data_IF_549073235274
#
_entry.id   IF_549073235274
#
_cell.length_a   1.000
_cell.length_b   1.000
_cell.length_c   1.000
_cell.angle_alpha   90.00
_cell.angle_beta   90.00
_cell.angle_gamma   90.00
#
_symmetry.space_group_name_H-M   'P 1'
#
loop_
_entity.id
_entity.type
_entity.pdbx_description
1 polymer ?
#
# COMPACT_ATOMS: atom_id res chain seq x y z
N UNK A 1 -11.04 -14.75 -8.64
CA UNK A 1 -9.58 -15.02 -7.95
C UNK A 1 -9.61 -15.26 -6.76
N UNK A 2 -9.13 -16.34 -6.39
CA UNK A 2 -8.26 -16.43 -4.82
C UNK A 2 -7.49 -15.54 -3.95
N UNK A 3 -7.47 -15.33 -2.84
CA UNK A 3 -6.51 -14.47 -2.02
C UNK A 3 -4.65 -14.14 -2.63
N UNK A 4 -4.13 -16.13 -2.79
CA UNK A 4 -3.23 -15.99 -3.16
C UNK A 4 -3.13 -15.45 -4.74
N UNK A 5 -3.75 -15.75 -5.97
CA UNK A 5 -3.88 -15.35 -7.02
C UNK A 5 -3.71 -13.65 -6.95
N UNK A 6 -4.64 -12.96 -6.20
CA UNK A 6 -4.86 -11.28 -6.18
C UNK A 6 -3.08 -10.91 -5.06
N UNK A 7 -2.95 -11.59 -4.25
CA UNK A 7 -1.50 -11.23 -3.75
C UNK A 7 0.17 -11.24 -4.52
N UNK A 8 0.02 -12.24 -5.66
CA UNK A 8 0.98 -12.83 -6.73
C UNK A 8 0.90 -11.26 -7.71
N UNK A 9 -0.48 -11.03 -7.88
CA UNK A 9 -0.78 -9.79 -9.40
C UNK A 9 -0.39 -8.85 -8.20
N UNK A 10 -0.30 -8.36 -6.92
CA UNK A 10 -0.14 -7.14 -6.35
C UNK A 10 1.56 -6.95 -6.13
N UNK A 11 2.78 -8.26 -5.91
CA UNK A 11 3.38 -8.32 -5.84
C UNK A 11 4.29 -7.81 -7.44
N UNK A 12 3.71 -8.36 -8.42
CA UNK A 12 3.69 -7.86 -9.61
C UNK A 12 3.99 -6.61 -10.69
N UNK A 13 2.75 -6.02 -9.74
CA UNK A 13 2.21 -4.57 -9.72
C UNK A 13 3.37 -3.96 -9.29
N UNK A 14 3.91 -4.07 -8.16
CA UNK A 14 4.51 -3.34 -7.05
C UNK A 14 5.77 -3.57 -8.17
N UNK A 15 6.21 -4.54 -8.62
CA UNK A 15 7.54 -4.67 -9.49
C UNK A 15 7.76 -3.04 -10.58
N UNK A 16 6.57 -3.21 -11.40
CA UNK A 16 6.15 -2.55 -12.87
C UNK A 16 6.69 -0.87 -11.51
N UNK A 17 6.03 -0.95 -10.60
CA UNK A 17 6.06 0.79 -10.13
C UNK A 17 7.51 0.94 -10.05
N UNK A 18 8.33 -0.11 -9.61
CA UNK A 18 9.60 -0.30 -9.02
C UNK A 18 10.68 0.49 -10.01
N UNK A 19 10.12 -0.02 -11.64
CA UNK A 19 10.66 0.18 -13.17
C UNK A 19 10.32 1.02 -13.72
N UNK A 20 9.62 2.45 -12.99
CA UNK A 20 9.25 3.39 -13.57
C UNK A 20 10.47 4.32 -13.93
N UNK A 21 10.31 5.00 -15.65
CA UNK A 21 10.82 5.92 -15.61
C UNK A 21 10.21 6.74 -15.88
N UNK A 22 10.61 7.64 -14.75
CA UNK A 22 9.34 9.46 -15.34
C UNK A 22 10.10 10.20 -16.31
N UNK A 23 11.03 10.07 -16.81
CA UNK A 23 11.16 11.04 -18.40
C UNK A 23 10.34 9.71 -19.18
N UNK A 24 10.01 8.97 -18.92
CA UNK A 24 9.41 7.94 -20.39
C UNK A 24 8.17 7.83 -20.03
N UNK A 25 7.49 8.63 -20.76
CA UNK A 25 5.79 9.07 -21.06
C UNK A 25 4.84 7.61 -20.51
N UNK A 26 5.51 6.49 -21.51
CA UNK A 26 5.27 5.23 -21.81
C UNK A 26 5.44 4.49 -20.13
N UNK A 27 6.30 4.61 -19.76
CA UNK A 27 7.18 4.20 -18.19
C UNK A 27 5.84 4.65 -17.15
N UNK A 28 5.93 6.07 -16.99
CA UNK A 28 4.83 6.47 -16.30
C UNK A 28 3.37 6.27 -16.34
N UNK A 29 2.80 6.07 -17.75
CA UNK A 29 1.45 5.29 -17.76
C UNK A 29 1.24 3.47 -17.55
N UNK A 30 2.67 2.72 -17.87
CA UNK A 30 2.08 1.46 -17.09
C UNK A 30 2.96 1.50 -15.29
N UNK A 31 2.92 2.08 -15.14
CA UNK A 31 3.03 2.49 -13.48
C UNK A 31 2.19 2.96 -12.91
N UNK A 32 1.38 4.11 -13.78
CA UNK A 32 -0.32 4.23 -13.65
C UNK A 32 -1.16 3.42 -13.38
N UNK A 33 -1.45 2.69 -14.71
CA UNK A 33 -2.38 1.42 -14.42
C UNK A 33 -2.13 0.48 -13.66
N UNK A 34 -0.53 0.41 -13.16
CA UNK A 34 -0.38 -0.64 -12.34
C UNK A 34 -0.87 -0.38 -10.67
N UNK A 35 -0.55 0.96 -10.54
CA UNK A 35 -1.18 1.79 -9.11
C UNK A 35 -2.69 1.66 -8.80
N UNK A 36 -3.26 1.95 -10.07
CA UNK A 36 -4.67 1.97 -10.20
C UNK A 36 -5.86 0.44 -10.08
N UNK A 37 -4.70 -0.65 -10.06
CA UNK A 37 -4.77 -2.19 -10.56
C UNK A 37 -4.36 -2.48 -8.68
N UNK A 38 -3.83 -1.91 -8.35
CA UNK A 38 -3.53 -2.28 -6.79
C UNK A 38 -4.75 -2.03 -5.63
N UNK A 39 -5.17 -0.45 -6.14
CA UNK A 39 -5.97 -0.10 -5.62
C UNK A 39 -7.47 -1.01 -5.78
N UNK A 40 -7.95 -1.34 -7.32
CA UNK A 40 -9.15 -2.16 -7.28
C UNK A 40 -8.48 -3.77 -6.56
N UNK A 41 -7.51 -4.06 -6.23
CA UNK A 41 -7.36 -5.36 -5.54
C UNK A 41 -7.55 -4.91 -3.95
N UNK A 42 -7.01 -4.10 -3.58
CA UNK A 42 -7.51 -3.42 -2.20
C UNK A 42 -9.17 -3.32 -1.89
N UNK A 43 -9.90 -2.71 -2.83
CA UNK A 43 -11.10 -2.23 -2.57
C UNK A 43 -11.79 -3.96 -3.04
N UNK A 44 -11.78 -4.77 -3.69
CA UNK A 44 -11.65 -6.10 -3.74
C UNK A 44 -12.22 -6.59 -2.18
N UNK A 45 -11.01 -6.14 -1.94
CA UNK A 45 -10.78 -6.80 -0.19
C UNK A 45 -12.12 -6.13 0.85
N UNK A 46 -11.91 -4.70 0.48
CA UNK A 46 -13.35 -4.22 1.17
C UNK A 46 -14.28 -4.60 0.91
N UNK A 47 -15.03 -5.14 -0.57
CA UNK A 47 -16.46 -5.24 -0.84
C UNK A 47 -16.46 -6.48 -0.41
N UNK A 48 -15.90 -7.31 0.00
CA UNK A 48 -15.73 -8.69 0.36
C UNK A 48 -16.05 -9.16 2.10
N UNK A 49 -15.55 -7.47 2.68
CA UNK A 49 -15.21 -6.88 4.07
C UNK A 49 -14.87 -8.75 4.66
N UNK A 50 -13.80 -9.24 4.35
CA UNK A 50 -13.56 -10.64 4.98
C UNK A 50 -12.45 -10.61 5.43
N UNK A 51 -12.06 -10.57 7.27
CA UNK A 51 -11.32 -10.28 7.50
C UNK A 51 -10.25 -11.28 7.44
N UNK A 52 -10.37 -12.66 7.53
CA UNK A 52 -9.27 -13.95 6.91
C UNK A 52 -8.82 -13.60 5.90
N UNK A 53 -9.55 -12.76 4.93
CA UNK A 53 -8.73 -12.80 3.85
C UNK A 53 -7.60 -11.29 4.17
N UNK A 54 -8.42 -10.09 4.60
CA UNK A 54 -7.26 -8.91 5.00
C UNK A 54 -6.57 -9.45 5.72
N UNK A 55 -6.58 -10.00 6.83
CA UNK A 55 -5.37 -10.60 7.47
C UNK A 55 -4.21 -11.34 6.65
N UNK A 56 -5.24 -12.67 5.38
CA UNK A 56 -3.74 -12.96 4.80
C UNK A 56 -3.17 -12.35 3.70
N UNK A 57 -3.49 -11.41 2.92
CA UNK A 57 -3.27 -10.35 2.41
C UNK A 57 -1.95 -9.33 2.97
N UNK A 58 -2.19 -8.80 4.50
CA UNK A 58 -1.56 -8.41 5.23
C UNK A 58 0.19 -8.65 5.67
N UNK A 59 0.16 -10.43 5.25
CA UNK A 59 1.08 -11.35 5.10
C UNK A 59 2.27 -10.47 4.40
N UNK A 60 1.54 -9.56 2.87
CA UNK A 60 2.64 -8.66 2.18
C UNK A 60 3.80 -7.46 3.13
N UNK A 61 3.00 -7.09 4.53
CA UNK A 61 3.71 -5.93 4.71
C UNK A 61 5.14 -6.93 5.14
N UNK A 62 5.06 -7.95 5.02
CA UNK A 62 6.82 -8.58 5.43
C UNK A 62 8.03 -8.48 4.45
N UNK A 63 6.94 -8.40 2.83
CA UNK A 63 8.23 -8.43 1.69
C UNK A 63 8.40 -6.80 1.55
N UNK A 64 9.63 -6.80 1.47
CA UNK A 64 10.44 -5.47 1.21
C UNK A 64 10.84 -5.06 -0.49
N UNK A 65 10.47 -6.19 -0.72
CA UNK A 65 11.08 -6.06 -2.35
C UNK A 65 10.47 -5.24 -3.19
N UNK A 66 10.69 -4.17 -4.08
CA UNK A 66 9.75 -3.28 -4.58
C UNK A 66 9.09 -2.09 -4.16
N UNK A 67 9.25 -2.04 -2.72
CA UNK A 67 8.98 -1.53 -1.57
C UNK A 67 7.25 -1.30 -1.54
N UNK A 68 7.18 -3.01 -1.58
CA UNK A 68 5.80 -3.67 -1.58
C UNK A 68 4.89 -3.86 0.03
N UNK A 69 5.72 -3.88 1.10
CA UNK A 69 5.44 -3.42 2.04
C UNK A 69 4.75 -1.60 2.58
N UNK A 70 5.25 -1.16 1.77
CA UNK A 70 5.65 0.26 2.04
C UNK A 70 4.16 0.71 1.13
N UNK A 71 3.77 0.07 -0.44
CA UNK A 71 2.26 0.14 -1.01
C UNK A 71 1.31 -0.38 -0.18
N UNK A 72 1.72 -2.06 0.40
CA UNK A 72 0.73 -2.53 0.93
C UNK A 72 0.15 -1.72 2.20
N UNK A 73 1.03 -1.28 3.24
CA UNK A 73 1.10 -0.34 4.33
C UNK A 73 -0.13 0.59 4.10
N UNK A 74 0.11 1.67 3.05
CA UNK A 74 -0.63 2.81 3.04
C UNK A 74 -2.21 2.01 2.40
N UNK A 75 -1.91 1.52 1.22
CA UNK A 75 -3.28 1.69 0.75
C UNK A 75 -4.58 0.44 1.51
N UNK A 76 -3.72 0.12 2.57
CA UNK A 76 -4.75 -0.75 3.48
C UNK A 76 -5.43 0.03 4.36
N UNK A 77 -4.49 1.23 4.92
CA UNK A 77 -4.97 1.74 6.22
C UNK A 77 -5.91 2.97 5.14
N UNK A 78 -5.30 3.69 4.29
CA UNK A 78 -6.68 4.18 3.45
C UNK A 78 -7.52 3.25 2.96
N UNK A 79 -8.26 2.41 2.83
CA UNK A 79 -9.14 1.61 1.98
C UNK A 79 -9.92 0.58 3.52
N UNK A 80 -8.98 0.16 4.13
CA UNK A 80 -9.65 -0.98 4.76
C UNK A 80 -9.55 -1.12 5.78
N UNK A 81 -10.60 -1.28 6.79
CA UNK A 81 -11.16 -1.62 8.35
C UNK A 81 -10.30 -2.74 8.77
N UNK A 82 -8.78 -2.35 9.52
CA UNK A 82 -8.09 -3.44 9.74
C UNK A 82 -7.69 -4.06 11.12
N UNK A 83 -7.39 -5.10 11.96
CA UNK A 83 -7.19 -5.16 12.97
C UNK A 83 -6.03 -3.87 13.36
N UNK A 84 -6.16 -3.86 14.91
CA UNK A 84 -5.05 -3.00 15.96
C UNK A 84 -3.64 -3.53 15.11
N UNK A 85 -3.21 -4.71 15.73
CA UNK A 85 -1.79 -5.21 15.31
C UNK A 85 -1.41 -5.05 13.61
N UNK A 86 -2.31 -5.19 12.44
CA UNK A 86 -2.37 -5.02 11.70
C UNK A 86 -1.79 -3.51 11.58
N UNK A 87 -2.67 -2.52 11.55
CA UNK A 87 -2.60 -1.35 11.65
C UNK A 87 -1.22 -0.76 12.75
N UNK A 88 -0.84 -1.12 13.52
CA UNK A 88 0.57 -1.07 13.87
C UNK A 88 1.83 -0.77 13.20
N UNK A 89 1.99 -2.52 12.53
CA UNK A 89 2.57 -2.41 11.68
C UNK A 89 2.59 -1.74 10.36
N UNK A 90 2.12 -1.81 9.87
CA UNK A 90 1.81 -0.41 8.81
C UNK A 90 2.24 0.28 9.13
N UNK A 91 1.48 1.49 10.05
CA UNK A 91 2.02 2.27 10.28
C UNK A 91 3.90 2.16 10.85
N UNK A 92 4.07 1.10 11.12
CA UNK A 92 5.36 1.65 11.77
C UNK A 92 6.42 1.48 10.33
N UNK A 93 6.08 0.61 9.39
CA UNK A 93 6.44 0.75 8.05
C UNK A 93 6.38 2.38 7.34
N UNK A 94 5.40 2.91 7.31
CA UNK A 94 5.41 4.52 6.98
C UNK A 94 6.49 5.34 7.85
N UNK A 95 5.96 5.44 9.15
CA UNK A 95 6.52 6.05 10.15
C UNK A 95 8.46 5.85 9.71
N UNK A 96 8.72 4.50 9.81
CA UNK A 96 10.38 4.35 9.45
C UNK A 96 10.99 5.35 7.95
N UNK A 97 9.86 4.97 7.07
CA UNK A 97 10.28 6.52 5.84
C UNK A 97 9.98 7.80 5.67
N UNK A 98 9.09 7.87 6.68
CA UNK A 98 8.56 9.64 7.28
C UNK A 98 9.78 9.97 8.09
N UNK A 99 10.73 9.21 8.34
CA UNK A 99 11.74 9.97 9.70
C UNK A 99 12.86 9.83 8.29
N UNK A 100 13.07 9.12 7.32
CA UNK A 100 13.86 9.43 6.65
C UNK A 100 14.11 10.97 5.64
N UNK A 101 14.62 10.96 4.84
CA UNK A 101 15.59 12.23 4.31
C UNK A 101 14.79 12.78 2.58
N UNK A 102 14.43 13.73 2.35
CA UNK A 102 14.04 13.99 1.00
C UNK A 102 12.71 14.02 0.91
N UNK A 103 12.46 13.77 -0.49
CA UNK A 103 10.65 14.20 -1.05
C UNK A 103 9.68 13.03 -0.63
N UNK A 104 10.41 11.70 -0.98
CA UNK A 104 9.57 10.85 -0.18
C UNK A 104 9.32 10.66 1.22
N UNK A 105 10.22 11.00 1.75
CA UNK A 105 9.99 10.72 3.87
C UNK A 105 9.19 12.32 3.90
N UNK A 106 9.02 13.67 3.51
CA UNK A 106 8.58 14.54 3.67
C UNK A 106 7.10 13.82 3.04
N UNK A 107 6.49 13.75 1.84
CA UNK A 107 5.21 13.02 1.70
C UNK A 107 4.55 12.24 2.15
N UNK A 108 5.64 11.28 2.97
CA UNK A 108 5.00 10.45 4.02
C UNK A 108 4.86 10.81 5.38
N UNK A 109 5.67 11.85 5.88
CA UNK A 109 5.05 12.87 7.10
C UNK A 109 3.74 13.46 6.72
N UNK A 110 3.92 14.58 5.88
CA UNK A 110 2.44 15.01 5.53
C UNK A 110 1.13 13.69 5.75
N UNK A 111 1.07 12.75 5.13
CA UNK A 111 0.13 11.60 5.26
C UNK A 111 -0.11 10.94 6.34
N UNK A 112 1.01 10.50 6.89
CA UNK A 112 1.08 10.21 8.77
C UNK A 112 0.29 11.55 9.44
N UNK A 113 -0.03 12.88 9.21
CA UNK A 113 -0.56 13.84 9.55
C UNK A 113 -1.87 13.97 9.01
N UNK A 114 -2.27 13.77 7.88
CA UNK A 114 -4.04 13.49 7.35
C UNK A 114 -4.28 12.29 8.06
N UNK A 115 -3.80 11.11 7.88
CA UNK A 115 -4.04 9.88 8.44
C UNK A 115 -4.64 10.01 10.10
N UNK A 116 -3.73 10.89 10.85
CA UNK A 116 -4.01 11.13 12.03
C UNK A 116 -5.49 11.99 12.33
N UNK A 117 -5.32 13.00 11.80
CA UNK A 117 -6.51 13.81 11.61
C UNK A 117 -7.86 13.01 11.40
N UNK A 118 -7.66 12.32 10.00
CA UNK A 118 -9.12 11.59 10.18
C UNK A 118 -9.32 10.70 10.66
N UNK A 119 -8.56 10.32 11.89
CA UNK A 119 -8.79 9.31 12.90
C UNK A 119 -9.45 9.83 14.29
N UNK A 120 -8.91 11.11 15.00
CA UNK A 120 -9.29 11.88 15.26
C UNK A 120 -10.58 12.67 15.56
N UNK A 121 -11.40 12.47 13.52
CA UNK A 121 -12.47 12.80 13.56
C UNK A 121 -13.70 11.65 13.27
N UNK A 122 -13.06 10.57 13.43
CA UNK A 122 -14.33 9.27 13.36
C UNK A 122 -14.16 8.41 14.85
#
# INVERSE_FOLDING_TARGET
MDINELKREYLNLTKTCAEVDYSDKKSVNRNNSAVARMYEIINLLSEKNNQTEILNFAELLTVKENKTNLWVATQMLEKLKVDKKTEQIALKIIKKVANGNGAEAMGFQSWLSEYKSNKNVA
#
